data_IF_778686109185
#
_entry.id   IF_778686109185
#
_cell.length_a   1.000
_cell.length_b   1.000
_cell.length_c   1.000
_cell.angle_alpha   90.00
_cell.angle_beta   90.00
_cell.angle_gamma   90.00
#
_symmetry.space_group_name_H-M   'P 1'
#
loop_
_entity.id
_entity.type
_entity.pdbx_description
1 polymer ?
#
# COMPACT_ATOMS: atom_id res chain seq x y z
N UNK A 1 9.71 -27.38 8.24
CA UNK A 1 9.09 -27.71 6.44
C UNK A 1 8.08 -26.65 6.40
N UNK A 2 7.96 -25.70 5.59
CA UNK A 2 6.91 -24.38 5.73
C UNK A 2 6.05 -24.52 4.30
N UNK A 3 4.73 -24.87 3.95
CA UNK A 3 3.52 -24.74 3.28
C UNK A 3 3.24 -23.92 2.82
N UNK A 4 3.46 -22.88 1.52
CA UNK A 4 2.95 -21.38 1.28
C UNK A 4 1.93 -22.07 0.12
N UNK A 5 0.87 -21.17 -0.29
CA UNK A 5 0.07 -21.21 -0.47
C UNK A 5 0.45 -20.93 -2.19
N UNK A 6 -0.19 -21.06 -3.43
CA UNK A 6 0.50 -20.57 -4.62
C UNK A 6 -0.02 -19.10 -4.85
N UNK A 7 0.86 -18.09 -5.39
CA UNK A 7 0.98 -16.84 -5.96
C UNK A 7 1.38 -16.36 -6.65
N UNK A 8 1.18 -15.00 -7.45
CA UNK A 8 1.91 -14.46 -8.00
C UNK A 8 2.76 -13.35 -7.20
N UNK A 9 3.73 -12.97 -8.37
CA UNK A 9 4.91 -12.35 -7.75
C UNK A 9 5.26 -11.34 -8.60
N UNK A 10 5.97 -10.33 -8.42
CA UNK A 10 6.35 -9.24 -9.33
C UNK A 10 7.73 -10.17 -10.01
N UNK A 11 8.13 -9.47 -11.23
CA UNK A 11 9.48 -10.62 -11.38
C UNK A 11 10.82 -9.59 -11.08
N UNK A 12 10.51 -8.52 -10.92
CA UNK A 12 11.23 -7.71 -10.45
C UNK A 12 10.80 -7.09 -9.05
N UNK A 13 12.39 -5.86 -8.33
CA UNK A 13 11.86 -4.76 -7.67
C UNK A 13 11.02 -4.16 -8.85
N UNK A 14 10.03 -3.45 -7.74
CA UNK A 14 9.31 -2.50 -8.29
C UNK A 14 9.95 -1.17 -8.43
N UNK A 15 9.71 -0.09 -9.74
CA UNK A 15 11.06 0.83 -10.54
C UNK A 15 10.17 1.77 -9.75
N UNK A 16 11.43 3.09 -9.69
CA UNK A 16 10.74 4.41 -9.79
C UNK A 16 9.82 5.01 -10.71
N UNK A 17 9.78 4.46 -11.88
CA UNK A 17 9.11 4.81 -12.89
C UNK A 17 7.09 4.57 -12.22
N UNK A 18 7.12 2.99 -11.82
CA UNK A 18 5.88 2.55 -11.98
C UNK A 18 5.26 3.17 -9.97
N UNK A 19 6.37 3.64 -9.44
CA UNK A 19 5.86 4.27 -8.24
C UNK A 19 5.59 5.82 -8.66
N UNK A 20 5.83 6.29 -9.55
CA UNK A 20 5.69 7.68 -9.58
C UNK A 20 4.39 7.44 -10.60
N UNK A 21 3.79 6.50 -11.51
CA UNK A 21 2.34 6.68 -11.49
C UNK A 21 1.34 6.76 -9.96
N UNK A 22 1.74 6.10 -9.14
CA UNK A 22 1.15 5.94 -8.02
C UNK A 22 1.08 7.62 -7.23
N UNK A 23 2.48 8.27 -6.92
CA UNK A 23 2.44 9.61 -6.88
C UNK A 23 1.59 10.36 -7.82
N UNK A 24 1.44 10.36 -9.29
CA UNK A 24 0.88 11.29 -10.19
C UNK A 24 -0.56 10.90 -9.88
N UNK A 25 -1.45 9.64 -9.51
CA UNK A 25 -2.73 9.33 -9.87
C UNK A 25 -3.24 10.43 -8.35
N UNK A 26 -2.31 10.41 -7.39
CA UNK A 26 -2.44 10.61 -6.30
C UNK A 26 -2.86 12.34 -6.01
N UNK A 27 -1.54 12.70 -6.62
CA UNK A 27 -1.58 14.61 -7.21
C UNK A 27 -2.98 14.69 -8.00
N UNK A 28 -3.42 13.99 -9.16
CA UNK A 28 -4.29 14.02 -9.85
C UNK A 28 -5.65 14.19 -9.35
N UNK A 29 -5.78 13.13 -8.03
CA UNK A 29 -7.06 13.27 -7.50
C UNK A 29 -7.56 14.36 -6.65
N UNK A 30 -5.93 14.45 -5.93
CA UNK A 30 -6.36 15.65 -5.21
C UNK A 30 -6.42 16.97 -6.31
N UNK A 31 -6.33 17.05 -7.62
CA UNK A 31 -6.07 18.43 -8.10
C UNK A 31 -7.72 18.09 -8.55
N UNK A 32 -8.56 17.61 -9.06
CA UNK A 32 -9.68 17.37 -9.19
C UNK A 32 -10.74 17.44 -8.12
N UNK A 33 -10.38 16.85 -6.93
CA UNK A 33 -10.90 17.35 -5.90
C UNK A 33 -11.22 19.01 -5.84
N UNK A 34 -9.85 19.73 -5.85
CA UNK A 34 -9.55 21.01 -5.38
C UNK A 34 -10.76 21.86 -6.55
N UNK A 35 -10.56 21.03 -7.69
CA UNK A 35 -11.44 21.87 -9.25
C UNK A 35 -12.97 21.38 -8.90
N UNK A 36 -13.07 20.37 -8.53
CA UNK A 36 -14.19 19.91 -8.28
C UNK A 36 -15.17 21.07 -7.25
N UNK A 37 -14.12 21.16 -6.02
CA UNK A 37 -14.54 21.91 -4.97
C UNK A 37 -14.67 23.73 -5.17
N UNK A 38 -13.93 24.25 -5.98
CA UNK A 38 -13.83 25.34 -6.58
C UNK A 38 -14.90 26.14 -6.42
N UNK A 39 -14.98 27.38 -5.84
CA UNK A 39 -15.82 28.11 -6.18
C UNK A 39 -16.10 29.02 -7.29
N UNK A 40 -15.17 28.57 -8.77
CA UNK A 40 -15.46 29.41 -9.33
C UNK A 40 -16.03 28.95 -10.89
N UNK A 41 -16.70 27.50 -10.71
CA UNK A 41 -17.45 27.70 -12.02
C UNK A 41 -16.90 26.27 -12.50
N UNK A 42 -15.62 25.65 -12.65
CA UNK A 42 -15.27 24.32 -12.86
C UNK A 42 -15.63 23.29 -12.51
N UNK A 43 -16.53 23.16 -11.17
CA UNK A 43 -17.22 22.20 -10.51
C UNK A 43 -17.69 21.18 -11.46
N UNK A 44 -18.66 21.72 -12.50
CA UNK A 44 -19.54 20.55 -13.52
C UNK A 44 -18.40 19.81 -14.44
N UNK A 45 -17.30 20.39 -14.90
CA UNK A 45 -16.17 19.38 -15.87
C UNK A 45 -15.28 18.27 -14.97
N UNK A 46 -15.09 18.71 -13.45
CA UNK A 46 -14.80 17.43 -12.66
C UNK A 46 -15.61 16.91 -12.04
N UNK A 47 -16.43 17.13 -12.00
CA UNK A 47 -18.02 16.18 -11.18
C UNK A 47 -18.56 14.86 -12.51
N UNK A 48 -18.84 14.35 -11.49
CA UNK A 48 -19.73 13.34 -12.25
C UNK A 48 -21.40 13.33 -11.67
N UNK A 49 -21.95 13.23 -12.28
CA UNK A 49 -24.06 13.05 -11.70
C UNK A 49 -23.65 11.75 -11.12
N UNK A 50 -24.17 11.80 -9.81
CA UNK A 50 -25.02 10.40 -8.96
C UNK A 50 -25.37 9.86 -9.56
N UNK A 51 -26.35 9.79 -10.39
CA UNK A 51 -26.78 8.75 -11.54
C UNK A 51 -25.45 8.09 -12.29
N UNK A 52 -24.79 8.45 -13.40
CA UNK A 52 -23.97 8.04 -13.93
C UNK A 52 -22.81 7.52 -12.81
N UNK A 53 -22.43 7.90 -12.15
CA UNK A 53 -21.72 7.42 -10.66
C UNK A 53 -22.20 5.54 -10.26
N UNK A 54 -23.38 6.02 -9.99
CA UNK A 54 -23.87 4.77 -9.58
C UNK A 54 -24.37 3.40 -10.44
N UNK A 55 -24.28 4.21 -11.69
CA UNK A 55 -24.28 3.46 -13.32
C UNK A 55 -23.21 2.61 -13.32
N UNK A 56 -22.02 2.97 -12.86
CA UNK A 56 -20.64 3.05 -12.97
C UNK A 56 -20.83 1.65 -11.89
N UNK A 57 -21.25 2.34 -10.71
CA UNK A 57 -20.70 1.74 -9.18
C UNK A 57 -22.34 0.78 -8.77
N UNK A 58 -22.74 0.01 -9.11
CA UNK A 58 -24.16 -0.18 -8.43
C UNK A 58 -24.31 -0.60 -6.72
N UNK A 59 -22.99 -0.82 -6.42
CA UNK A 59 -22.83 -1.22 -4.74
C UNK A 59 -22.59 -0.04 -4.35
N UNK A 60 -22.95 1.04 -4.44
CA UNK A 60 -23.43 2.42 -3.68
C UNK A 60 -24.82 2.60 -3.83
N UNK A 61 -25.48 2.08 -5.05
CA UNK A 61 -26.71 2.47 -4.65
C UNK A 61 -27.90 2.41 -3.52
N UNK A 62 -28.14 3.60 -3.23
CA UNK A 62 -29.21 3.68 -2.08
C UNK A 62 -28.26 4.41 -0.86
N UNK A 63 -26.84 4.14 -0.99
CA UNK A 63 -25.86 5.08 -0.20
C UNK A 63 -26.34 6.69 -0.70
N UNK A 64 -26.87 7.29 0.52
CA UNK A 64 -26.96 9.22 0.74
C UNK A 64 -25.84 9.95 1.07
N UNK A 65 -25.09 8.97 1.90
CA UNK A 65 -24.17 9.99 2.53
C UNK A 65 -22.93 9.82 2.13
N UNK A 66 -22.65 9.73 0.50
CA UNK A 66 -21.58 9.94 -0.16
C UNK A 66 -21.19 11.35 -0.26
N UNK A 67 -20.88 12.51 0.49
CA UNK A 67 -20.56 13.55 0.70
C UNK A 67 -19.22 13.85 -0.41
N UNK A 68 -18.53 13.27 -1.02
CA UNK A 68 -17.46 13.56 -1.84
C UNK A 68 -17.64 13.54 -3.25
N UNK A 69 -17.57 14.62 -4.05
CA UNK A 69 -18.00 14.88 -5.12
C UNK A 69 -17.34 13.79 -5.94
N UNK A 70 -18.46 12.98 -6.97
CA UNK A 70 -17.95 12.09 -7.55
C UNK A 70 -17.01 12.47 -8.90
N UNK A 71 -15.52 11.98 -8.21
CA UNK A 71 -14.37 13.01 -9.63
C UNK A 71 -14.59 12.34 -10.90
N UNK A 72 -14.82 13.16 -12.12
CA UNK A 72 -14.25 12.91 -13.38
C UNK A 72 -12.73 12.66 -13.78
N UNK A 73 -12.40 11.45 -13.88
CA UNK A 73 -11.48 11.27 -14.44
C UNK A 73 -10.93 11.67 -16.14
N UNK A 74 -11.88 11.59 -17.15
CA UNK A 74 -11.57 11.79 -18.37
C UNK A 74 -11.64 13.05 -18.75
N UNK A 75 -11.96 13.99 -17.80
CA UNK A 75 -11.43 15.34 -17.65
C UNK A 75 -9.91 15.68 -17.34
N UNK A 76 -9.44 16.48 -18.53
CA UNK A 76 -7.51 16.59 -18.36
C UNK A 76 -7.43 17.93 -17.63
N UNK A 77 -6.72 17.37 -16.55
CA UNK A 77 -6.00 18.70 -15.72
C UNK A 77 -5.58 19.51 -16.59
N UNK A 78 -5.29 20.92 -16.50
CA UNK A 78 -4.92 22.02 -17.14
C UNK A 78 -4.10 23.06 -16.54
N UNK A 79 -2.58 21.97 -16.35
CA UNK A 79 -1.67 22.50 -15.36
C UNK A 79 -1.23 23.88 -15.43
N UNK A 80 -1.49 24.02 -17.19
CA UNK A 80 -0.57 25.51 -17.49
C UNK A 80 -1.86 26.13 -17.70
N UNK A 81 -2.73 26.52 -17.18
CA UNK A 81 -4.09 27.54 -17.89
C UNK A 81 -3.56 28.72 -17.58
N UNK A 82 -4.07 29.70 -18.51
CA UNK A 82 -3.76 31.05 -18.66
C UNK A 82 -5.30 31.70 -17.59
N UNK A 83 -6.15 30.95 -17.15
CA UNK A 83 -7.36 30.97 -16.13
C UNK A 83 -6.99 31.37 -14.80
N UNK A 84 -7.38 33.09 -14.14
CA UNK A 84 -6.78 33.09 -12.52
C UNK A 84 -7.91 31.99 -11.84
N UNK A 85 -8.99 31.89 -11.94
CA UNK A 85 -10.01 31.83 -11.41
C UNK A 85 -9.22 29.76 -10.94
N UNK A 86 -9.06 29.06 -12.47
CA UNK A 86 -8.90 27.78 -12.20
C UNK A 86 -7.54 27.76 -11.56
N UNK A 87 -6.33 29.10 -11.91
CA UNK A 87 -4.89 28.68 -11.00
C UNK A 87 -5.43 28.71 -9.26
N UNK A 88 -6.48 30.10 -8.86
CA UNK A 88 -6.55 29.89 -7.50
C UNK A 88 -6.90 28.72 -7.35
N UNK A 89 -8.13 27.94 -7.49
CA UNK A 89 -8.22 26.78 -7.33
C UNK A 89 -7.27 25.81 -6.75
N UNK A 90 -6.39 25.39 -7.82
CA UNK A 90 -5.07 25.07 -7.59
C UNK A 90 -4.35 25.09 -6.64
N UNK A 91 -3.69 26.33 -6.40
CA UNK A 91 -3.07 26.87 -5.46
C UNK A 91 -3.01 26.55 -4.32
N UNK A 92 -3.85 25.62 -3.89
CA UNK A 92 -3.36 25.20 -2.58
C UNK A 92 -2.40 23.69 -2.48
N UNK A 93 -2.17 23.48 -3.89
CA UNK A 93 -1.74 22.01 -3.71
C UNK A 93 -0.27 22.66 -3.84
N UNK A 94 0.06 24.00 -4.77
CA UNK A 94 1.50 24.40 -4.75
C UNK A 94 2.34 24.58 -3.56
N UNK A 95 3.52 24.77 -3.68
CA UNK A 95 4.28 25.60 -2.27
C UNK A 95 4.08 27.20 -2.04
N UNK A 96 3.82 27.73 -0.93
CA UNK A 96 4.10 28.87 -0.83
C UNK A 96 4.92 29.50 -1.43
N UNK A 97 4.81 31.28 -1.51
CA UNK A 97 5.61 31.77 -2.53
C UNK A 97 6.97 32.02 -1.82
N UNK A 98 6.61 31.77 -0.25
CA UNK A 98 8.12 32.19 0.35
C UNK A 98 8.92 30.84 0.60
N UNK A 99 7.98 29.69 0.05
CA UNK A 99 9.34 28.81 0.03
C UNK A 99 9.76 28.30 -1.43
N UNK A 100 9.30 28.64 -2.77
CA UNK A 100 9.54 28.48 -4.10
C UNK A 100 11.19 28.39 -4.11
N UNK A 101 11.79 27.76 -5.09
CA UNK A 101 12.82 27.89 -5.44
C UNK A 101 12.98 29.11 -6.51
N UNK A 102 13.23 30.21 -6.80
CA UNK A 102 13.69 31.05 -7.87
C UNK A 102 11.90 31.14 -8.69
N UNK A 103 11.35 31.32 -7.76
CA UNK A 103 9.78 31.40 -8.09
C UNK A 103 9.36 30.95 -8.88
N UNK A 104 9.26 29.63 -9.20
CA UNK A 104 9.10 28.19 -9.87
C UNK A 104 7.89 27.88 -9.34
N UNK A 105 6.73 27.75 -9.64
CA UNK A 105 5.47 26.77 -9.08
C UNK A 105 6.10 24.93 -8.72
N UNK A 106 5.86 24.72 -7.72
CA UNK A 106 6.51 23.60 -7.47
C UNK A 106 5.49 22.78 -6.78
N UNK A 107 4.98 21.43 -6.66
CA UNK A 107 3.79 20.98 -6.26
C UNK A 107 4.43 20.69 -4.82
N UNK A 108 3.60 20.82 -3.76
CA UNK A 108 4.12 20.58 -2.54
C UNK A 108 4.16 19.01 -1.89
N UNK A 109 4.54 18.19 -2.29
CA UNK A 109 4.92 16.51 -1.51
C UNK A 109 4.69 16.66 -0.26
N UNK A 110 4.55 17.61 0.62
CA UNK A 110 3.95 17.13 1.69
C UNK A 110 2.47 17.43 1.88
N UNK A 111 1.45 17.69 0.85
CA UNK A 111 0.28 17.79 0.51
C UNK A 111 -0.12 16.20 -0.01
N UNK A 112 0.83 15.26 -0.62
CA UNK A 112 0.47 14.44 -1.32
C UNK A 112 -0.01 13.15 -0.25
N UNK A 113 -1.47 13.16 0.18
CA UNK A 113 -2.01 12.30 1.39
C UNK A 113 -2.82 11.41 0.62
N UNK A 114 -2.47 9.93 0.46
CA UNK A 114 -2.93 8.93 -0.05
C UNK A 114 -4.14 8.49 1.16
N UNK A 115 -5.57 8.72 1.26
CA UNK A 115 -6.31 8.21 2.31
C UNK A 115 -6.74 6.95 1.26
N UNK A 116 -6.78 5.61 2.25
CA UNK A 116 -7.52 4.57 2.05
C UNK A 116 -8.19 3.77 3.40
N UNK A 117 -8.68 2.71 3.39
CA UNK A 117 -9.11 2.04 4.23
C UNK A 117 -9.01 0.36 4.33
N UNK A 118 -8.18 -0.10 5.56
CA UNK A 118 -8.04 -1.48 5.58
C UNK A 118 -8.87 -2.23 6.25
N UNK A 119 -8.68 -3.87 6.54
CA UNK A 119 -9.62 -4.07 7.74
C UNK A 119 -8.40 -4.49 8.63
N UNK A 120 -8.38 -4.34 10.03
CA UNK A 120 -7.93 -4.98 11.10
C UNK A 120 -8.19 -6.45 11.44
N UNK A 121 -7.56 -7.29 10.86
CA UNK A 121 -7.87 -8.49 11.09
C UNK A 121 -8.29 -9.43 12.20
N UNK A 122 -7.26 -8.81 13.17
CA UNK A 122 -6.78 -9.05 14.77
C UNK A 122 -8.68 -9.11 15.30
N UNK A 123 -9.40 -7.38 15.20
CA UNK A 123 -10.41 -6.88 15.56
C UNK A 123 -11.16 -7.91 14.68
N UNK A 124 -11.03 -8.18 13.39
CA UNK A 124 -12.49 -9.10 12.52
C UNK A 124 -12.52 -10.47 13.04
N UNK A 125 -11.68 -10.86 13.53
CA UNK A 125 -11.46 -12.17 13.96
C UNK A 125 -12.32 -12.44 15.79
N UNK A 126 -11.83 -11.22 16.26
CA UNK A 126 -12.37 -11.29 17.82
C UNK A 126 -13.73 -12.09 17.97
N UNK A 127 -13.51 -12.77 18.91
CA UNK A 127 -15.26 -13.27 19.06
C UNK A 127 -16.19 -12.43 19.76
N UNK A 128 -15.78 -10.84 20.42
CA UNK A 128 -16.23 -9.88 20.80
C UNK A 128 -17.42 -9.33 19.44
N UNK A 129 -16.48 -9.20 18.56
CA UNK A 129 -17.07 -8.94 16.94
C UNK A 129 -17.49 -9.95 16.45
N UNK A 130 -17.80 -11.04 16.44
CA UNK A 130 -18.84 -12.19 15.68
C UNK A 130 -20.00 -11.78 15.08
N UNK A 131 -20.15 -11.99 14.24
CA UNK A 131 -21.71 -11.77 13.86
C UNK A 131 -22.34 -12.62 14.37
N UNK A 132 -23.22 -12.36 15.22
CA UNK A 132 -24.29 -13.33 15.63
C UNK A 132 -25.62 -12.62 14.99
N UNK A 133 -26.15 -13.59 14.44
CA UNK A 133 -27.55 -13.20 13.42
C UNK A 133 -28.30 -13.10 14.56
N UNK A 134 -29.68 -12.23 14.97
CA UNK A 134 -30.66 -12.23 15.26
C UNK A 134 -31.41 -13.52 15.69
N UNK A 135 -31.41 -13.95 17.10
CA UNK A 135 -32.40 -15.58 16.98
C UNK A 135 -33.33 -15.74 16.70
N UNK A 136 -34.49 -14.87 16.42
CA UNK A 136 -35.51 -15.28 17.13
C UNK A 136 -36.73 -15.00 15.87
N UNK A 137 -37.05 -14.17 14.72
CA UNK A 137 -37.41 -14.09 13.93
C UNK A 137 -36.46 -13.83 12.04
N UNK A 138 -35.65 -14.07 12.42
CA UNK A 138 -34.83 -13.86 11.21
C UNK A 138 -34.49 -14.68 10.38
N UNK A 139 -34.37 -16.20 10.43
CA UNK A 139 -34.83 -17.50 10.29
C UNK A 139 -35.98 -17.37 8.91
N UNK A 140 -36.91 -16.82 9.60
CA UNK A 140 -38.01 -16.78 8.38
C UNK A 140 -37.90 -15.80 7.47
N UNK A 141 -37.22 -14.55 7.98
CA UNK A 141 -36.75 -13.39 7.06
C UNK A 141 -35.19 -13.52 6.56
N UNK A 142 -34.79 -14.57 6.77
CA UNK A 142 -32.83 -14.86 5.84
C UNK A 142 -33.47 -14.30 4.60
N UNK A 143 -34.45 -14.66 3.88
CA UNK A 143 -34.84 -14.22 2.31
C UNK A 143 -34.62 -12.63 2.48
N UNK A 144 -35.21 -12.12 3.52
CA UNK A 144 -34.22 -10.63 3.92
C UNK A 144 -32.93 -10.30 3.64
N UNK A 145 -33.30 -9.29 2.91
CA UNK A 145 -32.73 -8.08 2.50
C UNK A 145 -32.39 -7.80 3.70
N UNK A 146 -30.56 -8.05 4.46
CA UNK A 146 -30.07 -7.28 5.20
C UNK A 146 -29.81 -6.08 4.32
N UNK A 147 -31.03 -5.32 5.53
CA UNK A 147 -30.80 -3.84 4.27
C UNK A 147 -29.54 -3.27 4.12
N UNK A 148 -29.11 -3.27 3.34
CA UNK A 148 -27.68 -2.69 2.85
C UNK A 148 -27.06 -1.67 3.25
N UNK A 149 -28.24 -0.57 3.98
CA UNK A 149 -28.72 0.54 4.64
C UNK A 149 -28.12 0.57 6.01
N UNK A 150 -28.72 -0.90 6.79
CA UNK A 150 -28.34 -1.10 8.45
C UNK A 150 -26.82 -1.44 8.55
N UNK A 151 -26.04 -2.36 7.42
CA UNK A 151 -24.87 -2.44 7.05
C UNK A 151 -23.85 -0.82 6.67
N UNK A 152 -24.34 -0.28 6.23
CA UNK A 152 -23.64 0.89 5.50
C UNK A 152 -23.66 2.28 6.24
N UNK A 153 -24.94 1.89 7.52
CA UNK A 153 -24.99 3.60 8.59
C UNK A 153 -24.75 3.27 9.66
N UNK A 154 -24.06 1.61 10.14
CA UNK A 154 -23.74 1.45 11.38
C UNK A 154 -24.76 1.17 12.35
N UNK A 155 -25.97 1.57 11.66
CA UNK A 155 -27.18 0.44 12.38
C UNK A 155 -27.91 -0.28 12.62
N UNK A 156 -27.43 -0.88 13.14
CA UNK A 156 -28.54 -2.04 13.82
C UNK A 156 -30.01 -2.02 14.16
N UNK A 157 -30.58 -1.97 13.27
CA UNK A 157 -32.11 -2.17 13.53
C UNK A 157 -32.64 -3.35 13.98
N UNK A 158 -32.23 -3.27 14.80
CA UNK A 158 -32.66 -3.90 16.05
C UNK A 158 -34.16 -3.57 16.48
N UNK A 159 -34.72 -4.00 15.62
CA UNK A 159 -36.08 -3.24 15.99
C UNK A 159 -36.13 -3.24 17.01
N UNK A 160 -36.42 -2.82 18.47
CA UNK A 160 -36.16 -2.63 19.87
C UNK A 160 -37.26 -3.77 20.88
N UNK A 161 -37.63 -5.00 19.83
CA UNK A 161 -38.17 -6.08 20.48
C UNK A 161 -37.40 -7.13 21.24
N UNK A 162 -36.09 -6.86 21.06
CA UNK A 162 -34.89 -7.83 21.57
C UNK A 162 -33.98 -7.29 22.50
N UNK A 163 -34.59 -6.16 23.50
CA UNK A 163 -34.08 -6.05 24.80
C UNK A 163 -32.98 -4.93 24.41
N UNK A 164 -32.29 -4.70 23.44
CA UNK A 164 -31.57 -3.96 22.56
C UNK A 164 -32.48 -2.38 22.81
N UNK A 165 -31.91 -1.74 23.82
CA UNK A 165 -32.45 -0.16 24.21
C UNK A 165 -32.72 0.54 22.81
N UNK A 166 -34.34 0.53 22.38
CA UNK A 166 -34.44 1.69 21.49
C UNK A 166 -33.68 1.35 20.14
N UNK A 167 -33.41 0.18 19.36
CA UNK A 167 -32.89 0.54 17.90
C UNK A 167 -31.89 1.88 18.04
N UNK A 168 -31.16 1.81 18.45
CA UNK A 168 -30.16 2.64 18.75
C UNK A 168 -28.98 2.50 17.95
N UNK A 169 -28.72 3.26 16.97
CA UNK A 169 -26.54 2.82 16.57
C UNK A 169 -26.21 2.55 17.93
N UNK A 170 -25.74 1.58 18.13
CA UNK A 170 -24.93 0.96 19.48
C UNK A 170 -23.45 1.65 18.69
N UNK A 171 -23.44 1.76 17.38
CA UNK A 171 -21.74 1.32 16.94
C UNK A 171 -21.38 2.48 17.23
N UNK A 172 -21.45 3.55 16.40
CA UNK A 172 -21.10 5.08 15.77
C UNK A 172 -21.59 6.01 16.32
N UNK A 173 -22.45 6.05 17.78
CA UNK A 173 -23.34 6.85 17.93
C UNK A 173 -24.43 7.41 17.58
N UNK A 174 -25.28 7.99 17.74
CA UNK A 174 -25.77 8.68 16.83
C UNK A 174 -25.83 9.27 15.43
N UNK A 175 -26.52 8.71 15.12
CA UNK A 175 -25.63 9.41 13.23
C UNK A 175 -26.44 11.19 12.88
N UNK A 176 -27.09 11.23 13.81
CA UNK A 176 -27.30 12.63 13.34
C UNK A 176 -26.31 13.82 14.06
N UNK A 177 -26.09 13.12 15.08
CA UNK A 177 -24.96 14.09 15.84
C UNK A 177 -23.48 13.35 15.63
N UNK A 178 -23.41 12.36 15.18
CA UNK A 178 -21.68 12.03 14.80
C UNK A 178 -21.85 11.38 13.39
N UNK A 179 -21.54 12.38 12.66
CA UNK A 179 -21.30 11.97 10.96
C UNK A 179 -20.82 10.30 10.99
N UNK A 180 -20.70 9.66 11.25
CA UNK A 180 -19.69 8.27 11.66
C UNK A 180 -20.84 7.47 11.19
N UNK A 181 -20.75 7.47 9.61
CA UNK A 181 -21.53 6.09 9.69
C UNK A 181 -20.65 5.38 8.83
N UNK A 182 -21.50 4.02 8.73
CA UNK A 182 -20.12 3.19 8.32
C UNK A 182 -20.02 3.14 6.20
N UNK A 183 -18.40 3.98 6.42
CA UNK A 183 -17.95 3.74 5.29
C UNK A 183 -18.15 5.48 4.91
N UNK A 184 -18.44 5.83 5.64
CA UNK A 184 -18.18 7.75 5.79
C UNK A 184 -17.87 7.74 7.17
N UNK A 185 -16.25 7.63 7.29
CA UNK A 185 -15.62 7.98 8.64
C UNK A 185 -15.95 9.64 8.67
N UNK A 186 -15.73 9.91 9.98
CA UNK A 186 -15.98 11.54 10.00
C UNK A 186 -14.19 12.17 9.91
N UNK A 187 -14.93 12.82 8.14
CA UNK A 187 -13.70 13.69 8.15
C UNK A 187 -12.79 14.93 8.77
N UNK A 188 -13.60 15.24 9.76
CA UNK A 188 -13.52 15.86 10.72
C UNK A 188 -12.49 15.47 12.15
N UNK A 189 -12.43 14.14 12.34
CA UNK A 189 -10.96 13.45 12.77
C UNK A 189 -10.21 13.63 12.36
N UNK A 190 -9.09 14.75 12.83
CA UNK A 190 -7.97 15.28 11.99
C UNK A 190 -6.97 13.99 12.22
N UNK A 191 -6.53 13.07 11.11
CA UNK A 191 -6.05 11.58 11.20
C UNK A 191 -4.69 12.31 10.99
N UNK A 192 -3.20 12.30 11.60
CA UNK A 192 -2.06 13.25 11.27
C UNK A 192 -1.75 12.09 9.50
N UNK A 193 -0.89 12.74 8.75
CA UNK A 193 -0.09 11.97 7.97
C UNK A 193 0.22 10.66 8.43
N UNK A 194 0.64 9.19 7.99
CA UNK A 194 1.22 8.31 9.24
C UNK A 194 0.37 7.56 9.82
N UNK A 195 -0.63 8.14 10.66
CA UNK A 195 -1.36 7.96 11.50
C UNK A 195 -2.56 6.99 11.18
N UNK A 196 -3.19 6.04 11.80
CA UNK A 196 -4.15 5.53 11.47
C UNK A 196 -5.29 5.87 12.72
N UNK A 197 -6.12 5.89 11.52
CA UNK A 197 -7.74 6.69 12.54
C UNK A 197 -8.27 5.60 13.54
N UNK A 198 -7.51 4.63 13.43
CA UNK A 198 -7.92 3.66 15.13
C UNK A 198 -8.42 4.08 16.04
N UNK A 199 -9.61 4.36 16.21
CA UNK A 199 -10.34 4.19 17.91
C UNK A 199 -10.80 3.09 18.41
N UNK A 200 -9.87 2.49 19.14
CA UNK A 200 -10.84 1.27 19.91
C UNK A 200 -12.20 1.77 20.62
N UNK A 201 -13.39 1.16 20.10
CA UNK A 201 -14.54 1.71 20.77
C UNK A 201 -14.95 0.58 21.40
N UNK A 202 -15.76 1.02 23.06
CA UNK A 202 -17.00 -0.19 23.69
C UNK A 202 -18.26 -0.23 22.78
N UNK A 203 -18.23 -1.53 22.71
CA UNK A 203 -19.20 -2.40 21.65
C UNK A 203 -20.43 -3.03 22.48
N UNK A 204 -21.35 -2.49 21.89
CA UNK A 204 -22.45 -3.33 22.32
C UNK A 204 -23.04 -3.52 20.81
N UNK A 205 -22.14 -4.27 19.86
CA UNK A 205 -22.93 -4.99 18.58
C UNK A 205 -22.05 -5.56 17.67
N UNK A 206 -22.57 -5.60 16.48
CA UNK A 206 -21.25 -5.92 15.81
C UNK A 206 -21.30 -5.12 14.27
N UNK A 207 -20.66 -4.14 14.12
CA UNK A 207 -20.69 -3.47 13.39
C UNK A 207 -18.98 -3.14 12.52
N UNK A 208 -19.63 -3.52 11.42
CA UNK A 208 -17.98 -3.59 10.48
C UNK A 208 -17.30 -2.40 10.89
N UNK A 209 -17.68 -1.03 10.88
CA UNK A 209 -17.04 -0.17 10.85
C UNK A 209 -15.93 -0.17 12.29
N UNK A 210 -16.01 -0.69 13.15
CA UNK A 210 -14.29 -1.50 14.18
C UNK A 210 -13.45 -1.69 13.55
N UNK A 211 -13.58 -2.79 12.65
CA UNK A 211 -12.24 -3.08 12.39
C UNK A 211 -11.91 -2.81 11.03
N UNK A 212 -12.62 -1.56 10.43
CA UNK A 212 -12.39 -0.84 9.21
C UNK A 212 -11.22 0.39 10.07
N UNK A 213 -9.98 0.26 9.27
CA UNK A 213 -9.07 1.61 9.60
C UNK A 213 -8.86 2.74 8.56
N UNK A 214 -9.16 3.58 8.49
CA UNK A 214 -8.61 3.88 7.45
C UNK A 214 -7.34 5.06 8.06
N UNK A 215 -6.65 4.86 6.92
CA UNK A 215 -5.49 5.11 6.89
C UNK A 215 -4.91 6.36 6.15
N UNK A 216 -4.42 7.69 6.62
CA UNK A 216 -3.65 8.47 5.48
C UNK A 216 -2.51 8.37 5.29
N UNK A 217 -1.25 8.52 4.30
CA UNK A 217 -0.40 8.74 4.32
C UNK A 217 0.14 9.18 2.84
N UNK A 218 1.71 10.28 3.41
CA UNK A 218 1.70 11.31 2.42
C UNK A 218 2.99 10.12 1.32
N UNK A 219 2.33 9.60 0.25
CA UNK A 219 2.97 8.90 -0.92
C UNK A 219 4.25 9.12 -1.57
N UNK A 220 4.41 10.73 -1.20
CA UNK A 220 6.08 10.95 -2.17
C UNK A 220 7.38 10.31 -1.36
N UNK A 221 8.34 9.51 -1.63
CA UNK A 221 8.97 8.75 -0.96
C UNK A 221 10.27 9.94 -0.60
N UNK A 222 11.12 9.49 0.50
CA UNK A 222 11.87 10.12 0.75
C UNK A 222 13.64 10.72 -0.08
N UNK A 223 13.19 11.76 -0.72
CA UNK A 223 14.28 11.41 -1.13
C UNK A 223 15.60 12.27 -0.90
N UNK A 224 15.86 12.44 0.56
CA UNK A 224 17.18 13.09 1.40
C UNK A 224 17.41 11.59 1.76
N UNK A 225 16.65 9.88 2.01
CA UNK A 225 17.65 8.92 2.18
C UNK A 225 18.85 8.92 1.50
N UNK A 226 19.36 8.96 0.46
CA UNK A 226 20.37 9.51 -0.06
C UNK A 226 21.81 10.02 0.54
N UNK A 227 21.18 11.07 1.01
CA UNK A 227 21.96 12.29 1.15
C UNK A 227 22.79 11.57 3.03
N UNK A 228 21.51 10.88 3.80
CA UNK A 228 22.10 10.57 5.35
C UNK A 228 23.26 9.32 4.87
N UNK A 229 23.24 9.12 3.89
CA UNK A 229 24.44 7.94 3.37
C UNK A 229 25.98 8.79 2.79
N UNK A 230 25.49 9.96 2.12
CA UNK A 230 26.23 10.46 1.18
C UNK A 230 26.29 12.00 1.81
N UNK A 231 26.20 12.01 3.01
CA UNK A 231 26.44 13.80 3.59
C UNK A 231 27.50 14.79 2.42
N UNK A 232 28.20 14.35 2.34
CA UNK A 232 29.44 14.96 1.39
C UNK A 232 29.22 15.04 -0.12
N UNK A 233 27.83 14.74 -0.62
CA UNK A 233 28.01 14.50 -2.15
C UNK A 233 26.20 14.49 -2.34
N UNK A 234 25.67 15.91 -2.13
CA UNK A 234 24.49 15.68 -1.84
C UNK A 234 24.21 16.66 -3.80
N UNK A 235 25.06 17.06 -4.09
CA UNK A 235 24.82 17.50 -5.31
C UNK A 235 25.03 16.61 -6.27
N UNK A 236 25.12 15.55 -6.09
CA UNK A 236 25.59 14.16 -7.28
C UNK A 236 24.35 13.69 -7.80
N UNK A 237 23.86 13.62 -9.20
CA UNK A 237 22.43 13.24 -9.76
C UNK A 237 21.77 12.48 -8.99
N UNK A 238 22.41 11.44 -8.69
CA UNK A 238 21.92 9.75 -7.36
C UNK A 238 21.31 10.31 -6.37
N UNK A 239 21.85 11.51 -5.80
CA UNK A 239 21.10 12.01 -4.24
C UNK A 239 19.77 13.17 -4.79
N UNK A 240 19.96 13.75 -6.03
CA UNK A 240 18.95 14.51 -6.05
C UNK A 240 18.21 14.71 -6.91
N UNK A 241 18.59 13.73 -8.29
CA UNK A 241 17.02 13.39 -9.13
C UNK A 241 16.84 12.15 -8.90
N UNK A 242 17.36 10.71 -8.26
CA UNK A 242 16.72 9.57 -8.38
C UNK A 242 15.50 9.29 -8.44
N UNK A 243 14.83 9.41 -7.78
CA UNK A 243 12.96 9.46 -8.15
C UNK A 243 12.65 10.46 -9.49
N UNK A 244 13.52 11.28 -9.51
CA UNK A 244 12.52 12.14 -10.74
C UNK A 244 12.89 11.85 -12.26
N UNK A 245 14.71 11.79 -12.39
CA UNK A 245 15.23 11.83 -13.52
C UNK A 245 14.88 10.14 -14.49
N UNK A 246 14.49 10.63 -15.99
CA UNK A 246 14.38 9.42 -16.62
C UNK A 246 15.46 8.70 -16.75
N UNK A 247 16.59 8.66 -16.57
CA UNK A 247 17.63 7.83 -16.92
C UNK A 247 17.76 6.74 -15.36
N UNK A 248 16.84 7.22 -14.23
CA UNK A 248 16.30 6.14 -13.32
C UNK A 248 15.02 5.41 -13.52
N UNK A 249 14.28 5.31 -14.71
CA UNK A 249 13.05 5.31 -14.83
C UNK A 249 12.68 3.77 -14.04
N UNK A 250 13.78 3.03 -14.44
CA UNK A 250 13.66 1.79 -14.45
C UNK A 250 14.63 1.34 -13.24
N UNK A 251 15.13 1.89 -12.66
CA UNK A 251 15.67 1.59 -11.17
C UNK A 251 14.43 1.31 -9.62
N UNK A 252 15.34 0.42 -9.09
CA UNK A 252 14.14 0.50 -7.90
C UNK A 252 13.76 1.75 -6.90
N UNK A 253 12.93 1.67 -7.02
CA UNK A 253 12.38 2.67 -6.12
C UNK A 253 13.01 2.56 -4.47
N UNK A 254 13.54 3.45 -4.00
CA UNK A 254 13.89 3.81 -2.72
C UNK A 254 13.44 4.74 -1.99
N UNK A 255 13.80 4.85 -0.61
CA UNK A 255 13.20 6.09 0.09
C UNK A 255 11.89 5.90 0.16
N UNK A 256 11.17 4.65 0.80
CA UNK A 256 10.23 4.15 1.17
C UNK A 256 9.85 3.50 1.92
N UNK A 257 9.09 3.60 3.09
CA UNK A 257 8.58 3.83 4.24
C UNK A 257 8.12 1.89 3.83
N UNK A 258 7.93 1.13 5.42
CA UNK A 258 6.75 0.30 4.91
C UNK A 258 5.36 0.32 4.88
N UNK A 259 4.64 1.33 5.40
CA UNK A 259 3.69 2.08 5.37
C UNK A 259 3.14 2.38 3.79
N UNK A 260 4.16 3.26 3.14
CA UNK A 260 4.26 3.73 1.88
C UNK A 260 4.06 2.83 0.84
N UNK A 261 4.89 1.53 1.02
CA UNK A 261 4.60 0.31 0.36
C UNK A 261 3.32 -0.96 0.30
N UNK A 262 2.79 -0.67 1.64
CA UNK A 262 1.39 -1.34 1.61
C UNK A 262 0.32 -0.24 0.92
N UNK A 263 0.47 1.17 1.16
CA UNK A 263 -0.72 1.96 0.14
C UNK A 263 -0.06 2.01 -1.11
N UNK A 264 0.90 1.82 -1.98
CA UNK A 264 0.86 1.43 -2.97
C UNK A 264 0.51 -0.06 -3.62
N UNK A 265 0.54 -1.05 -2.74
CA UNK A 265 -0.21 -2.50 -3.26
C UNK A 265 -1.94 -2.02 -3.02
N UNK A 266 -2.15 -1.45 -2.18
CA UNK A 266 -3.56 -1.24 -2.08
C UNK A 266 -4.20 -0.33 -3.34
N UNK A 267 -3.91 0.60 -3.56
CA UNK A 267 -3.66 1.61 -4.90
C UNK A 267 -3.40 0.81 -5.85
N UNK A 268 -2.64 -0.16 -6.42
CA UNK A 268 -2.13 -0.85 -7.48
C UNK A 268 -3.68 -2.27 -7.63
N UNK A 269 -3.90 -2.83 -6.32
CA UNK A 269 -5.24 -3.70 -6.59
C UNK A 269 -6.71 -2.45 -6.81
N UNK A 270 -6.83 -1.48 -6.00
CA UNK A 270 -7.68 -0.74 -6.63
C UNK A 270 -8.09 -0.62 -7.78
N UNK A 271 -6.63 -0.20 -8.99
CA UNK A 271 -6.53 0.27 -9.57
C UNK A 271 -6.58 -0.93 -10.81
N UNK A 272 -6.28 -2.32 -10.70
CA UNK A 272 -6.87 -3.08 -11.30
C UNK A 272 -8.34 -3.49 -11.14
N UNK A 273 -8.67 -3.38 -10.25
CA UNK A 273 -9.92 -4.04 -10.17
C UNK A 273 -10.96 -3.08 -10.60
N UNK A 274 -10.87 -2.26 -10.94
CA UNK A 274 -11.32 -1.21 -11.55
C UNK A 274 -11.56 -1.04 -12.71
N UNK A 275 -10.12 -1.09 -13.58
CA UNK A 275 -9.89 -1.83 -14.63
C UNK A 275 -11.17 -3.04 -15.20
N UNK A 276 -10.91 -4.25 -14.39
CA UNK A 276 -11.23 -5.16 -14.85
C UNK A 276 -13.22 -5.19 -14.70
N UNK A 277 -13.60 -4.47 -13.37
CA UNK A 277 -15.00 -4.22 -13.60
C UNK A 277 -15.83 -3.01 -14.52
N UNK A 278 -15.06 -1.93 -14.92
CA UNK A 278 -14.93 -1.31 -15.98
C UNK A 278 -15.22 -2.09 -17.05
N UNK A 279 -14.14 -3.43 -17.27
CA UNK A 279 -14.06 -3.98 -18.84
C UNK A 279 -15.10 -5.56 -18.72
N UNK A 280 -16.07 -5.41 -17.03
CA UNK A 280 -16.90 -6.68 -17.22
C UNK A 280 -16.47 -7.87 -16.95
N UNK A 281 -15.30 -7.95 -16.49
CA UNK A 281 -14.12 -9.01 -15.70
C UNK A 281 -14.58 -9.19 -14.73
N UNK A 282 -13.84 -10.64 -14.08
CA UNK A 282 -14.04 -10.76 -12.82
C UNK A 282 -12.87 -10.20 -11.72
N UNK A 283 -13.00 -9.51 -10.72
CA UNK A 283 -11.68 -9.37 -9.58
C UNK A 283 -11.09 -10.10 -9.01
N UNK A 284 -10.11 -9.87 -8.78
CA UNK A 284 -8.62 -10.73 -8.48
C UNK A 284 -8.60 -10.16 -7.34
N UNK A 285 -7.93 -10.98 -6.38
CA UNK A 285 -7.24 -10.89 -4.74
C UNK A 285 -6.26 -9.49 -5.16
N UNK A 286 -6.27 -8.81 -3.57
CA UNK A 286 -5.70 -7.43 -3.46
C UNK A 286 -4.07 -7.71 -3.55
N UNK A 287 -2.96 -7.09 -4.28
CA UNK A 287 -1.86 -6.59 -3.94
C UNK A 287 -1.38 -6.75 -2.49
N UNK A 288 -0.31 -7.13 -2.47
CA UNK A 288 0.27 -7.36 -0.61
C UNK A 288 1.28 -7.24 -0.95
N UNK A 289 2.43 -6.92 0.07
CA UNK A 289 3.92 -7.36 0.39
C UNK A 289 3.81 -9.06 0.40
N UNK A 290 4.97 -9.26 -0.34
CA UNK A 290 4.87 -11.03 0.31
C UNK A 290 5.26 -11.23 2.03
N UNK A 291 4.78 -12.26 2.08
CA UNK A 291 5.19 -13.01 3.45
C UNK A 291 7.04 -13.13 3.77
N UNK A 292 7.57 -13.15 4.60
CA UNK A 292 8.61 -13.70 4.23
C UNK A 292 8.80 -15.00 3.90
N UNK A 293 8.11 -16.19 4.37
CA UNK A 293 8.19 -17.35 3.31
C UNK A 293 7.45 -17.53 2.49
N UNK A 294 6.70 -16.78 1.66
CA UNK A 294 6.75 -16.31 -0.35
C UNK A 294 7.68 -16.20 -0.72
N UNK A 295 8.42 -14.69 0.06
CA UNK A 295 9.68 -14.53 -0.47
C UNK A 295 10.79 -14.98 -0.54
N UNK A 296 10.82 -15.92 0.47
CA UNK A 296 11.98 -17.28 0.38
C UNK A 296 11.56 -18.45 -0.27
N UNK A 297 10.66 -18.39 -0.25
CA UNK A 297 10.44 -19.78 -1.51
C UNK A 297 10.55 -19.17 -2.77
N UNK A 298 10.54 -18.07 -3.29
CA UNK A 298 10.18 -17.39 -4.19
C UNK A 298 11.97 -17.23 -4.94
N UNK A 299 12.75 -16.87 -4.19
CA UNK A 299 13.96 -16.50 -4.02
C UNK A 299 14.80 -17.21 -4.42
N UNK A 300 14.21 -18.73 -3.74
CA UNK A 300 15.15 -19.81 -3.57
C UNK A 300 15.10 -20.76 -5.29
N UNK A 301 13.72 -20.31 -5.96
CA UNK A 301 13.66 -20.47 -7.24
C UNK A 301 13.70 -21.92 -7.74
N UNK A 302 13.21 -22.80 -6.23
CA UNK A 302 13.51 -23.84 -6.83
C UNK A 302 14.23 -24.95 -6.37
N UNK A 303 14.91 -24.60 -5.87
CA UNK A 303 16.51 -24.99 -5.62
C UNK A 303 16.71 -25.02 -4.28
N UNK A 304 16.22 -26.40 -3.48
CA UNK A 304 16.04 -26.56 -2.17
C UNK A 304 17.59 -26.74 -1.52
N UNK A 305 17.75 -25.61 -0.16
CA UNK A 305 18.32 -25.27 0.71
C UNK A 305 19.68 -24.32 0.00
N UNK A 306 19.54 -23.95 -1.23
CA UNK A 306 20.08 -23.60 -2.01
C UNK A 306 20.89 -21.75 -1.11
N UNK A 307 22.10 -21.50 -0.77
CA UNK A 307 21.81 -20.16 -0.02
C UNK A 307 22.11 -19.10 -0.80
N UNK A 308 21.71 -19.39 -1.92
CA UNK A 308 21.69 -18.23 -2.89
C UNK A 308 21.16 -18.40 -4.09
N UNK A 309 19.80 -17.70 -4.90
CA UNK A 309 18.85 -17.84 -5.61
C UNK A 309 19.89 -18.24 -7.14
N UNK A 310 20.71 -18.19 -7.45
CA UNK A 310 21.37 -19.08 -8.50
C UNK A 310 21.71 -20.37 -8.19
N UNK A 311 22.24 -20.58 -7.03
CA UNK A 311 22.70 -22.18 -6.39
C UNK A 311 24.14 -22.01 -6.27
N UNK A 312 24.56 -22.86 -5.43
CA UNK A 312 25.90 -22.86 -4.73
C UNK A 312 26.20 -22.09 -4.04
N UNK A 313 27.28 -21.99 -3.20
CA UNK A 313 27.93 -21.46 -2.35
C UNK A 313 28.80 -19.63 -2.47
N UNK A 314 29.17 -19.57 -3.76
CA UNK A 314 29.46 -18.66 -4.19
C UNK A 314 28.95 -17.29 -4.72
N UNK A 315 29.23 -16.50 -4.98
CA UNK A 315 28.72 -15.00 -4.86
C UNK A 315 29.40 -14.40 -6.61
N UNK A 316 30.71 -15.21 -7.07
CA UNK A 316 31.10 -14.85 -8.49
C UNK A 316 30.90 -16.26 -9.10
N UNK A 317 30.65 -16.17 -10.43
CA UNK A 317 30.62 -17.28 -11.86
C UNK A 317 31.87 -17.33 -11.95
N UNK A 318 32.42 -18.49 -12.50
CA UNK A 318 33.48 -19.33 -12.80
C UNK A 318 34.25 -18.23 -13.65
N UNK A 319 33.80 -17.09 -14.52
CA UNK A 319 34.48 -16.16 -15.12
C UNK A 319 34.79 -14.81 -14.06
N UNK A 320 34.87 -14.85 -13.24
CA UNK A 320 34.88 -14.32 -11.61
C UNK A 320 33.75 -13.35 -11.84
N UNK A 321 33.20 -12.73 -12.35
CA UNK A 321 31.78 -11.81 -12.26
C UNK A 321 30.46 -11.92 -11.18
N UNK A 322 30.40 -10.80 -10.19
CA UNK A 322 29.52 -11.01 -9.53
C UNK A 322 28.11 -11.97 -9.85
N UNK A 323 27.16 -12.02 -8.67
CA UNK A 323 26.12 -12.63 -9.89
C UNK A 323 25.22 -11.52 -9.06
N UNK A 324 25.49 -10.94 -8.15
CA UNK A 324 24.32 -10.20 -7.59
C UNK A 324 25.42 -8.16 -7.13
N UNK A 325 24.50 -7.41 -6.95
CA UNK A 325 24.59 -5.92 -6.36
C UNK A 325 24.72 -5.75 -4.82
N UNK A 326 26.14 -5.88 -4.41
CA UNK A 326 26.18 -6.07 -2.80
C UNK A 326 27.99 -5.39 -2.69
N UNK A 327 28.09 -4.93 -1.57
CA UNK A 327 29.25 -4.88 -1.03
C UNK A 327 29.89 -5.99 -0.85
N UNK A 328 30.74 -6.04 -1.74
CA UNK A 328 32.25 -7.04 -1.43
C UNK A 328 33.38 -6.24 -0.54
N UNK A 329 33.85 -7.35 0.41
CA UNK A 329 35.00 -7.12 1.25
C UNK A 329 36.18 -6.78 1.15
N UNK A 330 36.54 -7.00 -0.09
CA UNK A 330 38.02 -6.66 -0.54
C UNK A 330 37.33 -6.61 -2.52
N UNK A 331 38.73 -6.02 -2.85
CA UNK A 331 38.47 -5.60 -4.19
C UNK A 331 37.68 -4.58 -5.05
N UNK A 332 37.60 -4.39 -5.99
CA UNK A 332 36.62 -2.92 -7.04
C UNK A 332 35.38 -3.35 -6.33
N UNK A 333 34.84 -2.03 -5.80
CA UNK A 333 33.10 -2.31 -5.52
C UNK A 333 32.51 -2.26 -6.79
N UNK A 334 32.85 -2.10 -8.17
CA UNK A 334 32.97 -1.96 -9.64
C UNK A 334 32.54 -2.29 -10.70
N UNK A 335 33.59 -3.81 -10.25
CA UNK A 335 33.99 -4.89 -10.98
C UNK A 335 32.97 -4.95 -11.91
N UNK A 336 31.73 -5.35 -11.87
CA UNK A 336 30.21 -5.58 -12.98
C UNK A 336 29.36 -4.36 -12.71
N UNK A 337 29.91 -2.82 -12.58
CA UNK A 337 28.92 -2.12 -13.00
C UNK A 337 28.24 -1.19 -11.42
N UNK A 338 28.10 -2.47 -10.89
CA UNK A 338 27.39 -1.70 -9.93
C UNK A 338 27.69 -1.02 -8.53
N UNK A 339 27.84 0.13 -8.53
CA UNK A 339 28.22 0.55 -7.22
C UNK A 339 27.04 1.35 -6.24
N UNK A 340 26.40 1.55 -6.80
CA UNK A 340 24.79 1.58 -5.56
C UNK A 340 23.84 0.92 -6.41
N UNK A 341 22.48 1.32 -6.45
CA UNK A 341 21.42 1.05 -7.06
C UNK A 341 21.57 0.56 -8.17
N UNK A 342 21.12 -0.14 -9.00
CA UNK A 342 21.76 -0.57 -10.62
C UNK A 342 19.87 -0.90 -10.81
N UNK A 343 19.95 -1.16 -12.63
CA UNK A 343 18.52 -1.05 -13.57
C UNK A 343 18.29 -2.49 -13.06
N UNK A 344 16.67 -2.75 -12.89
CA UNK A 344 16.01 -4.02 -11.90
C UNK A 344 15.97 -5.00 -13.06
N UNK A 345 17.01 -5.52 -14.05
CA UNK A 345 16.78 -6.32 -14.50
C UNK A 345 18.78 -6.85 -14.79
N UNK A 346 19.28 -5.70 -14.15
CA UNK A 346 20.60 -6.11 -14.13
C UNK A 346 21.58 -7.78 -14.12
N UNK A 347 21.09 -8.14 -13.61
CA UNK A 347 21.31 -9.57 -13.29
C UNK A 347 20.65 -10.89 -13.46
N UNK A 348 21.24 -12.34 -13.86
CA UNK A 348 20.17 -12.83 -14.22
C UNK A 348 19.58 -13.21 -13.39
N UNK A 349 17.97 -13.84 -13.74
CA UNK A 349 17.14 -14.00 -13.13
C UNK A 349 17.24 -15.61 -12.27
N UNK A 350 16.48 -15.97 -11.06
CA UNK A 350 16.75 -17.41 -10.65
C UNK A 350 15.76 -18.05 -11.77
N UNK A 351 15.53 -19.50 -11.45
CA UNK A 351 14.65 -20.27 -11.99
C UNK A 351 13.26 -20.05 -12.11
N UNK A 352 13.01 -19.24 -11.33
CA UNK A 352 11.55 -18.74 -11.67
C UNK A 352 11.24 -17.49 -12.42
N UNK A 353 12.40 -16.68 -13.08
CA UNK A 353 12.34 -16.35 -13.37
C UNK A 353 12.38 -14.79 -12.70
N UNK A 354 12.58 -14.36 -11.52
CA UNK A 354 12.45 -13.21 -10.83
C UNK A 354 14.01 -13.06 -10.90
N UNK A 355 14.29 -11.44 -10.98
CA UNK A 355 15.37 -10.48 -10.86
C UNK A 355 15.54 -10.06 -9.46
N UNK A 356 17.15 -9.74 -9.23
CA UNK A 356 17.51 -8.70 -8.22
C UNK A 356 16.87 -9.89 -6.77
N UNK A 357 16.59 -10.99 -6.95
CA UNK A 357 16.34 -11.08 -5.09
C UNK A 357 17.88 -12.08 -4.28
N UNK A 358 18.59 -11.69 -4.76
CA UNK A 358 19.96 -11.21 -3.85
C UNK A 358 20.74 -10.35 -4.08
N UNK A 359 21.13 -8.99 -3.56
CA UNK A 359 21.39 -7.76 -3.76
C UNK A 359 20.55 -6.62 -4.24
N UNK A 360 21.03 -5.73 -4.59
CA UNK A 360 20.50 -4.38 -5.73
C UNK A 360 19.88 -3.58 -4.22
N UNK A 361 18.57 -3.96 -4.09
CA UNK A 361 17.93 -3.16 -2.88
C UNK A 361 17.11 -4.79 -1.90
N UNK A 362 17.49 -4.23 -0.56
CA UNK A 362 16.57 -5.05 0.28
C UNK A 362 15.40 -4.35 0.06
N UNK A 363 14.35 -6.03 0.36
CA UNK A 363 12.62 -5.60 0.28
C UNK A 363 11.70 -6.25 1.74
N UNK A 364 10.87 -4.88 1.61
CA UNK A 364 10.04 -5.10 2.33
C UNK A 364 9.37 -5.94 2.25
N UNK A 365 8.67 -7.01 3.36
CA UNK A 365 7.93 -7.95 3.90
C UNK A 365 6.87 -7.82 4.70
N UNK A 366 5.32 -8.51 4.74
CA UNK A 366 4.35 -8.18 5.03
C UNK A 366 4.74 -8.12 6.79
N UNK A 367 5.69 -9.30 7.35
CA UNK A 367 5.70 -9.84 8.49
C UNK A 367 6.28 -8.87 9.55
N UNK A 368 5.76 -8.72 10.84
CA UNK A 368 6.85 -8.40 11.71
C UNK A 368 7.88 -8.93 12.30
N UNK A 369 9.28 -8.40 12.48
CA UNK A 369 10.30 -8.92 12.74
C UNK A 369 10.36 -9.48 14.24
N UNK A 370 10.11 -10.48 14.75
CA UNK A 370 11.04 -11.55 15.59
C UNK A 370 12.01 -12.47 15.38
N UNK A 371 12.74 -12.47 16.75
CA UNK A 371 14.40 -13.77 16.51
C UNK A 371 13.36 -14.52 16.62
N UNK A 372 12.75 -15.00 17.65
CA UNK A 372 12.02 -16.42 17.75
C UNK A 372 11.17 -16.45 16.82
N UNK A 373 10.05 -16.11 15.94
CA UNK A 373 8.97 -15.84 15.41
C UNK A 373 9.07 -17.32 14.44
N UNK A 374 9.75 -18.25 14.22
CA UNK A 374 9.96 -19.71 13.62
C UNK A 374 9.56 -20.79 14.24
N UNK A 375 10.00 -20.09 16.08
CA UNK A 375 9.62 -21.62 17.21
C UNK A 375 8.23 -21.45 17.42
N UNK A 376 7.66 -20.06 17.19
CA UNK A 376 5.63 -19.69 17.48
C UNK A 376 5.03 -20.06 16.22
N UNK A 377 5.50 -19.80 14.79
CA UNK A 377 5.12 -19.59 13.59
C UNK A 377 4.11 -21.40 13.34
N UNK A 378 3.23 -20.93 12.64
CA UNK A 378 2.80 -22.00 11.86
C UNK A 378 3.63 -22.54 10.94
N UNK A 379 2.88 -23.94 10.76
CA UNK A 379 4.12 -24.29 9.10
C UNK A 379 3.03 -24.48 8.16
N UNK A 380 2.04 -24.43 8.01
CA UNK A 380 1.16 -23.87 6.68
C UNK A 380 0.88 -22.32 6.84
N UNK A 381 1.47 -21.64 5.47
CA UNK A 381 1.54 -20.02 5.47
C UNK A 381 1.55 -19.32 6.47
N UNK A 382 2.82 -19.40 7.07
CA UNK A 382 3.29 -18.45 8.14
C UNK A 382 3.28 -17.31 7.91
N UNK A 383 2.19 -16.36 8.97
CA UNK A 383 2.49 -14.79 8.91
C UNK A 383 2.28 -14.50 10.35
N UNK A 384 3.57 -13.86 10.99
CA UNK A 384 3.87 -12.91 11.73
C UNK A 384 3.37 -11.77 11.59
N UNK A 385 2.02 -11.30 11.39
CA UNK A 385 1.79 -9.75 11.61
C UNK A 385 1.87 -9.38 13.07
N UNK A 386 2.54 -8.07 13.09
CA UNK A 386 1.86 -7.08 14.02
C UNK A 386 2.09 -6.02 13.46
N UNK A 387 0.55 -4.94 13.68
CA UNK A 387 0.66 -3.64 12.92
C UNK A 387 0.58 -2.37 14.14
N UNK A 388 1.65 -2.38 14.39
CA UNK A 388 2.64 -1.74 15.24
C UNK A 388 2.00 0.14 15.28
N UNK A 389 1.13 0.16 16.60
CA UNK A 389 0.62 2.10 16.32
C UNK A 389 1.77 2.39 16.81
N UNK A 390 1.69 4.08 16.66
CA UNK A 390 2.61 5.16 16.69
C UNK A 390 3.06 5.19 18.12
N UNK A 391 2.29 4.88 19.22
CA UNK A 391 2.93 4.89 20.43
C UNK A 391 3.18 3.46 21.06
N UNK A 392 3.27 2.31 20.15
CA UNK A 392 4.24 1.38 20.60
C UNK A 392 5.07 1.39 20.72
N UNK A 393 6.18 0.58 21.22
CA UNK A 393 7.36 0.53 21.66
C UNK A 393 8.18 0.18 19.74
N UNK A 394 9.03 0.73 20.17
CA UNK A 394 10.23 1.14 18.70
C UNK A 394 10.55 -0.94 18.42
N UNK A 395 10.56 -1.71 19.25
CA UNK A 395 11.56 -2.80 19.00
C UNK A 395 9.76 -3.49 18.10
N UNK A 396 8.91 -3.56 18.40
CA UNK A 396 7.23 -3.93 18.18
C UNK A 396 7.03 -3.10 16.52
N UNK A 397 7.78 -2.08 16.28
CA UNK A 397 7.58 -1.29 14.86
C UNK A 397 8.56 -2.27 14.29
N UNK A 398 9.32 -3.44 14.11
CA UNK A 398 10.24 -3.75 13.09
C UNK A 398 9.54 -4.63 12.29
N UNK A 399 9.88 -4.58 10.87
CA UNK A 399 9.31 -5.29 9.77
C UNK A 399 10.56 -6.02 9.07
N UNK A 400 10.17 -7.68 8.91
CA UNK A 400 11.15 -7.68 8.16
C UNK A 400 11.76 -7.47 6.51
N UNK A 401 12.86 -7.34 6.67
CA UNK A 401 13.46 -7.32 4.87
C UNK A 401 14.62 -8.32 4.89
N UNK A 402 14.32 -8.70 3.52
CA UNK A 402 15.32 -9.68 2.59
C UNK A 402 16.17 -9.27 1.66
N UNK A 403 17.01 -10.47 1.25
CA UNK A 403 17.55 -10.31 -0.03
C UNK A 403 18.95 -9.54 0.27
N UNK A 404 18.85 -8.41 1.25
CA UNK A 404 20.51 -8.07 1.12
C UNK A 404 19.92 -6.32 0.21
N UNK A 405 21.39 -5.77 0.20
CA UNK A 405 21.18 -4.59 -0.70
C UNK A 405 22.61 -4.24 -1.37
N UNK A 406 22.81 -3.48 -2.00
CA UNK A 406 24.35 -2.48 -2.76
C UNK A 406 25.03 -2.28 -1.67
N UNK A 407 24.95 -1.80 -0.47
CA UNK A 407 24.92 -1.36 0.47
C UNK A 407 25.82 -2.57 1.56
N UNK A 408 25.28 -3.85 1.66
CA UNK A 408 25.34 -4.59 2.05
C UNK A 408 26.41 -5.80 2.02
N UNK A 409 27.04 -6.84 3.15
CA UNK A 409 28.21 -8.18 2.60
C UNK A 409 27.46 -9.24 1.91
N UNK A 410 28.23 -10.00 1.45
CA UNK A 410 27.52 -10.93 0.92
C UNK A 410 26.97 -11.97 1.45
N UNK A 411 27.03 -12.04 3.17
CA UNK A 411 26.56 -12.96 4.08
C UNK A 411 24.29 -12.28 4.07
N UNK A 412 24.19 -10.97 4.00
CA UNK A 412 22.69 -10.68 3.96
C UNK A 412 22.19 -10.85 2.00
N UNK A 413 23.42 -11.46 1.51
CA UNK A 413 22.47 -11.94 0.51
C UNK A 413 22.10 -13.02 0.59
N UNK A 414 22.29 -13.75 1.11
CA UNK A 414 21.93 -15.38 1.41
C UNK A 414 20.32 -15.29 1.87
N UNK A 415 19.17 -16.27 0.65
CA UNK A 415 18.03 -16.42 0.67
C UNK A 415 16.82 -16.62 2.21
N UNK A 416 17.85 -16.72 3.19
CA UNK A 416 17.73 -17.24 4.83
C UNK A 416 17.78 -16.10 5.64
N UNK A 417 18.90 -15.38 5.11
CA UNK A 417 19.45 -14.28 5.80
C UNK A 417 18.19 -13.21 6.29
N UNK A 418 17.60 -12.79 7.30
CA UNK A 418 16.86 -11.96 8.11
C UNK A 418 17.38 -10.82 8.30
N UNK A 419 16.59 -9.72 8.22
CA UNK A 419 16.97 -8.63 8.48
C UNK A 419 15.86 -7.63 8.94
N UNK A 420 15.93 -6.45 9.84
CA UNK A 420 14.64 -5.42 9.78
C UNK A 420 15.27 -4.18 9.79
N UNK A 421 13.85 -3.23 9.31
CA UNK A 421 14.00 -2.12 9.36
C UNK A 421 12.64 -1.41 9.97
N UNK A 422 13.22 -0.51 10.87
CA UNK A 422 11.40 0.12 10.84
C UNK A 422 10.22 0.17 9.91
N UNK A 423 9.02 -0.11 10.22
CA UNK A 423 8.25 0.26 9.72
C UNK A 423 7.68 1.59 9.44
N UNK A 424 8.33 2.97 9.89
CA UNK A 424 8.52 4.03 9.35
C UNK A 424 9.60 5.34 8.86
N UNK A 425 10.62 3.91 8.98
CA UNK A 425 11.51 4.36 8.38
C UNK A 425 12.02 4.61 6.94
N UNK A 426 12.49 5.37 6.14
CA UNK A 426 12.90 4.87 4.55
C UNK A 426 14.34 5.30 4.32
N UNK A 427 14.66 3.97 3.49
CA UNK A 427 16.76 4.29 3.37
C UNK A 427 16.72 4.00 1.71
N UNK A 428 17.69 4.24 1.61
CA UNK A 428 18.58 4.29 0.26
C UNK A 428 18.46 3.08 -0.29
N UNK A 429 18.67 1.93 0.43
CA UNK A 429 18.60 1.01 -0.17
C UNK A 429 17.70 -0.61 0.40
N UNK A 430 16.65 -0.01 0.39
CA UNK A 430 15.01 -0.71 0.54
C UNK A 430 14.26 0.05 -0.18
N UNK A 431 13.49 -1.12 -0.73
CA UNK A 431 12.49 -1.27 -2.00
C UNK A 431 11.73 -2.18 -1.51
N UNK A 432 10.98 -2.95 -2.55
CA UNK A 432 9.71 -3.67 -1.98
C UNK A 432 8.74 -4.31 -3.34
N UNK A 433 8.82 -5.42 -3.75
CA UNK A 433 7.65 -6.39 -4.79
C UNK A 433 6.52 -6.15 -4.11
N UNK A 434 5.67 -6.63 -5.22
CA UNK A 434 4.37 -7.22 -4.95
C UNK A 434 4.30 -8.48 -5.09
N UNK A 435 3.01 -9.25 -3.96
CA UNK A 435 2.72 -10.84 -4.41
C UNK A 435 1.18 -10.29 -4.29
N UNK A 436 0.49 -11.45 -5.33
CA UNK A 436 -1.38 -11.45 -5.36
C UNK A 436 -1.04 -12.75 -4.72
N UNK A 437 -2.40 -13.40 -4.06
CA UNK A 437 -2.50 -14.46 -3.91
C UNK A 437 -3.28 -15.36 -4.81
N UNK A 438 -3.14 -16.62 -5.21
CA UNK A 438 -3.73 -17.72 -6.48
C UNK A 438 -4.70 -18.11 -5.76
N UNK A 439 -6.13 -17.87 -5.89
CA UNK A 439 -7.26 -18.61 -5.45
C UNK A 439 -7.72 -19.64 -6.85
N UNK A 440 -7.04 -19.96 -7.95
CA UNK A 440 -7.39 -20.94 -8.48
C UNK A 440 -8.22 -20.57 -9.98
N UNK A 441 -8.38 -21.34 -10.70
CA UNK A 441 -9.13 -20.62 -11.43
C UNK A 441 -10.63 -20.96 -11.68
N UNK A 442 -11.95 -19.96 -11.81
CA UNK A 442 -12.95 -20.26 -12.08
C UNK A 442 -13.36 -21.32 -12.95
N UNK A 443 -14.41 -22.31 -12.43
CA UNK A 443 -15.04 -23.14 -13.56
C UNK A 443 -15.88 -22.53 -15.13
N UNK A 444 -15.11 -22.51 -15.89
CA UNK A 444 -15.41 -21.58 -17.48
C UNK A 444 -14.32 -20.63 -17.48
N UNK A 445 -13.32 -20.11 -16.95
CA UNK A 445 -12.39 -19.93 -17.75
C UNK A 445 -11.50 -20.30 -18.60
N UNK A 446 -11.77 -21.13 -19.57
CA UNK A 446 -11.16 -21.86 -20.80
C UNK A 446 -10.54 -20.78 -21.82
N UNK A 447 -9.83 -20.33 -21.46
CA UNK A 447 -9.19 -19.80 -22.67
C UNK A 447 -8.81 -20.62 -23.57
#
# INVERSE_FOLDING_TARGET
MVSVQAFYIDDSELSNNEYRQFVYWVRDSIARKLLAYGSNGQAEDYQISQDEFLGMWPIYKGDNNLQDPYINWDTKIKWESDDDDYRADLQPLYLPEGERFYNRKEIDARKLNYEYYRIDIRLAASKSNRFVPNKSSDVQDASHEYKKADYINGVHTNDGQNGAPGGQSTLVGDPAKDSKTLGTYNVKDQVSVGQSNYVPRERKGVDRSVFIIKDVINVYPDTLAWVHDYTYSFNEPLTNMYFWHPAYDDYPVVGVTWKQARAFSIWRSLLLNNYLIGTGQTIVNDFRLPTESEWEYAARGGLDKSPYPWGGPYIRNARGCFLGNFKPMRGSYIDDGGFHSVYIYSYNPNDYGLYCMAGNVSEWTSNAYDESAYDFSHDLNPDYVYEAQDKDATVLKRKVIRGGSWKDVGYYLQTSARTYEYQDTAKCYLGFRNVMTYLGRAKGDDI
#
